data_IF_775746386575
#
_entry.id   IF_775746386575
#
_cell.length_a   1.000
_cell.length_b   1.000
_cell.length_c   1.000
_cell.angle_alpha   90.00
_cell.angle_beta   90.00
_cell.angle_gamma   90.00
#
_symmetry.space_group_name_H-M   'P 1'
#
loop_
_entity.id
_entity.type
_entity.pdbx_description
1 polymer ?
#
# COMPACT_ATOMS: atom_id res chain seq x y z
N UNK A 1 26.10 -16.64 31.62
CA UNK A 1 25.44 -16.49 30.99
C UNK A 1 24.35 -16.06 29.60
N UNK A 2 24.42 -16.48 28.99
CA UNK A 2 23.99 -15.96 27.35
C UNK A 2 22.46 -16.35 27.19
N UNK A 3 21.71 -15.54 27.95
CA UNK A 3 20.39 -15.42 26.94
C UNK A 3 20.20 -15.49 26.01
N UNK A 4 20.14 -16.76 25.09
CA UNK A 4 19.81 -17.17 23.74
C UNK A 4 18.41 -16.72 23.54
N UNK A 5 18.17 -15.62 23.30
CA UNK A 5 16.45 -15.00 23.25
C UNK A 5 16.21 -15.28 21.91
N UNK A 6 16.62 -15.99 20.62
CA UNK A 6 16.30 -16.70 19.66
C UNK A 6 15.57 -17.78 20.06
N UNK A 7 15.44 -18.06 20.92
CA UNK A 7 15.19 -20.05 21.63
C UNK A 7 13.40 -20.17 22.04
N UNK A 8 12.95 -18.60 22.13
CA UNK A 8 11.66 -18.41 22.42
C UNK A 8 10.67 -18.64 21.06
N UNK A 9 10.36 -20.03 21.00
CA UNK A 9 9.53 -20.66 20.05
C UNK A 9 7.96 -20.12 20.68
N UNK A 10 7.71 -18.49 20.60
CA UNK A 10 6.18 -17.92 20.26
C UNK A 10 5.24 -18.64 19.63
N UNK A 11 3.88 -19.58 20.05
CA UNK A 11 3.54 -20.17 19.21
C UNK A 11 3.04 -19.06 18.05
N UNK A 12 2.92 -19.36 17.00
CA UNK A 12 2.78 -18.87 15.48
C UNK A 12 1.00 -18.04 15.89
N UNK A 13 -0.36 -18.78 16.90
CA UNK A 13 -1.32 -17.60 16.64
C UNK A 13 -0.90 -16.46 17.45
N UNK A 14 -0.12 -16.93 18.77
CA UNK A 14 0.64 -15.56 19.41
C UNK A 14 1.06 -14.44 18.96
N UNK A 15 2.14 -15.03 18.00
CA UNK A 15 3.00 -13.83 16.91
C UNK A 15 2.29 -13.74 15.66
N UNK A 16 1.13 -13.81 15.67
CA UNK A 16 0.23 -13.48 14.48
C UNK A 16 -0.35 -12.23 15.30
N UNK A 17 -1.20 -12.34 16.17
CA UNK A 17 -1.61 -11.65 17.13
C UNK A 17 -0.79 -10.29 17.60
N UNK A 18 0.24 -10.50 18.12
CA UNK A 18 0.91 -9.66 18.26
C UNK A 18 1.46 -8.64 17.09
N UNK A 19 1.66 -9.53 16.06
CA UNK A 19 2.22 -8.39 15.03
C UNK A 19 0.76 -7.62 14.15
N UNK A 20 -0.14 -8.43 14.05
CA UNK A 20 -1.44 -7.30 13.70
C UNK A 20 -1.67 -6.06 14.81
N UNK A 21 -2.15 -6.61 15.99
CA UNK A 21 -2.34 -5.88 16.73
C UNK A 21 -1.13 -4.38 17.26
N UNK A 22 0.15 -5.00 16.99
CA UNK A 22 1.14 -4.01 16.75
C UNK A 22 1.18 -2.87 15.51
N UNK A 23 1.26 -4.11 14.62
CA UNK A 23 1.47 -2.96 13.32
C UNK A 23 0.26 -2.20 13.05
N UNK A 24 -1.30 -2.56 13.48
CA UNK A 24 -2.40 -1.72 13.44
C UNK A 24 -2.49 -0.64 14.37
N UNK A 25 -1.62 -0.39 15.69
CA UNK A 25 -1.90 0.45 16.38
C UNK A 25 -0.48 1.45 15.53
N UNK A 26 0.18 0.70 15.41
CA UNK A 26 1.28 1.86 14.80
C UNK A 26 0.87 2.29 13.55
N UNK A 27 -0.25 2.04 12.87
CA UNK A 27 -0.79 2.53 11.67
C UNK A 27 -1.71 3.29 11.79
N UNK A 28 -2.41 2.89 12.95
CA UNK A 28 -3.68 3.86 13.82
C UNK A 28 -2.91 5.01 14.16
N UNK A 29 -2.89 5.38 14.88
CA UNK A 29 -1.78 5.98 15.47
C UNK A 29 -0.79 7.26 14.87
N UNK A 30 -0.17 6.77 14.02
CA UNK A 30 1.20 6.95 13.57
C UNK A 30 0.87 7.55 12.40
N UNK A 31 0.64 6.75 11.57
CA UNK A 31 0.94 6.61 9.78
C UNK A 31 -0.03 6.81 9.25
N UNK A 32 -1.57 6.65 9.60
CA UNK A 32 -2.73 7.06 9.57
C UNK A 32 -3.23 8.98 9.37
N UNK A 33 -2.57 9.05 10.56
CA UNK A 33 -2.39 10.37 10.52
C UNK A 33 -1.44 11.54 9.75
N UNK A 34 -0.36 10.75 9.63
CA UNK A 34 0.78 11.36 8.88
C UNK A 34 0.56 10.87 6.76
N UNK A 35 0.13 9.75 7.06
CA UNK A 35 -0.32 9.98 5.19
C UNK A 35 -1.55 11.08 4.97
N UNK A 36 -2.84 11.29 5.93
CA UNK A 36 -3.87 12.29 5.92
C UNK A 36 -3.16 13.81 5.54
N UNK A 37 -2.43 14.12 6.40
CA UNK A 37 -1.82 15.37 6.60
C UNK A 37 -0.88 15.78 5.24
N UNK A 38 0.25 14.69 4.83
CA UNK A 38 0.99 14.74 3.65
C UNK A 38 0.09 14.63 2.51
N UNK A 39 -0.83 13.92 2.40
CA UNK A 39 -1.80 13.94 1.47
C UNK A 39 -2.58 15.62 1.08
N UNK A 40 -3.56 15.97 2.23
CA UNK A 40 -4.79 17.06 2.15
C UNK A 40 -3.34 18.25 2.37
N UNK A 41 -2.27 18.62 2.71
CA UNK A 41 -1.10 19.61 2.82
C UNK A 41 -0.17 19.41 1.98
N UNK A 42 0.24 18.64 1.09
CA UNK A 42 1.40 18.25 0.07
C UNK A 42 1.06 18.09 -1.00
N UNK A 43 0.21 16.71 -1.29
CA UNK A 43 0.43 16.27 -2.54
C UNK A 43 -1.18 16.94 -3.22
N UNK A 44 -1.94 16.72 -1.99
CA UNK A 44 -3.42 17.29 -3.29
C UNK A 44 -3.48 18.80 -3.89
N UNK A 45 -3.09 20.07 -2.80
CA UNK A 45 -2.91 20.88 -3.37
C UNK A 45 -1.65 21.11 -4.71
N UNK A 46 -0.92 20.46 -4.87
CA UNK A 46 0.07 20.21 -6.23
C UNK A 46 0.02 19.76 -7.21
N UNK A 47 -0.91 18.51 -6.90
CA UNK A 47 -1.97 18.21 -8.07
C UNK A 47 -3.32 18.83 -8.66
N UNK A 48 -3.73 19.61 -7.71
CA UNK A 48 -5.01 20.86 -7.89
C UNK A 48 -4.09 22.04 -8.68
N UNK A 49 -3.10 22.41 -8.51
CA UNK A 49 -2.36 23.80 -9.05
C UNK A 49 -2.03 23.13 -10.94
N UNK A 50 -1.76 22.22 -10.71
CA UNK A 50 -1.20 21.42 -11.94
C UNK A 50 -2.37 21.03 -12.78
N UNK A 51 -3.64 21.23 -12.21
CA UNK A 51 -4.74 20.64 -12.46
C UNK A 51 -5.68 21.34 -13.48
N UNK A 52 -5.60 22.68 -12.72
CA UNK A 52 -6.24 24.03 -12.65
C UNK A 52 -5.67 24.73 -13.79
N UNK A 53 -4.21 24.76 -13.60
CA UNK A 53 -3.21 24.91 -15.33
C UNK A 53 -3.83 24.51 -16.53
N UNK A 54 -4.54 23.14 -16.26
CA UNK A 54 -4.42 22.39 -17.81
C UNK A 54 -6.27 22.40 -17.66
N UNK A 55 -6.85 22.90 -16.92
CA UNK A 55 -8.85 23.02 -17.36
C UNK A 55 -8.94 21.24 -16.58
N UNK A 56 -8.95 20.80 -15.73
CA UNK A 56 -8.66 19.04 -15.67
C UNK A 56 -9.18 19.20 -13.98
N UNK A 57 -10.11 18.88 -13.82
CA UNK A 57 -11.24 18.41 -12.12
C UNK A 57 -10.27 17.82 -11.74
N UNK A 58 -10.41 17.59 -10.36
CA UNK A 58 -9.23 16.71 -9.30
C UNK A 58 -10.47 16.04 -8.27
N UNK A 59 -10.94 15.12 -8.11
CA UNK A 59 -11.55 15.16 -6.55
C UNK A 59 -10.83 14.34 -5.68
N UNK A 60 -10.78 14.57 -4.62
CA UNK A 60 -9.94 14.48 -3.95
C UNK A 60 -10.94 13.41 -2.62
N UNK A 61 -10.00 12.36 -2.60
CA UNK A 61 -10.61 11.42 -1.83
C UNK A 61 -8.76 10.87 -0.52
N UNK A 62 -9.72 11.18 0.61
CA UNK A 62 -8.68 10.73 1.65
C UNK A 62 -7.34 9.32 1.66
N UNK A 63 -8.14 8.65 0.59
CA UNK A 63 -7.25 7.34 0.13
C UNK A 63 -6.88 7.51 -1.14
N UNK A 64 -7.12 8.02 -2.06
CA UNK A 64 -6.47 8.31 -4.08
C UNK A 64 -7.39 9.98 -4.07
N UNK A 65 -6.53 9.68 -5.34
CA UNK A 65 -6.25 10.84 -6.26
C UNK A 65 -7.01 10.79 -7.41
N UNK A 66 -8.07 11.36 -7.75
CA UNK A 66 -8.87 10.96 -8.98
C UNK A 66 -8.58 12.71 -9.83
N UNK A 67 -8.31 11.91 -10.84
CA UNK A 67 -8.63 12.84 -12.34
C UNK A 67 -9.54 12.34 -13.29
N UNK A 68 -10.62 13.27 -13.75
CA UNK A 68 -11.33 13.46 -14.57
C UNK A 68 -10.97 14.14 -15.87
N UNK A 69 -10.22 14.06 -16.91
CA UNK A 69 -10.67 14.82 -17.49
C UNK A 69 -12.03 14.78 -18.39
N UNK A 70 -12.09 15.94 -19.11
CA UNK A 70 -12.97 15.54 -20.54
C UNK A 70 -12.98 14.73 -21.63
N UNK A 71 -14.02 14.17 -21.64
CA UNK A 71 -14.19 13.02 -22.48
C UNK A 71 -13.84 11.23 -21.62
N UNK A 72 -13.58 11.45 -20.73
CA UNK A 72 -13.76 10.16 -19.74
C UNK A 72 -14.49 9.84 -18.68
N UNK A 73 -15.70 9.25 -18.98
CA UNK A 73 -17.23 8.41 -18.00
C UNK A 73 -16.53 7.55 -16.56
N UNK A 74 -15.31 7.70 -16.55
CA UNK A 74 -14.80 7.29 -14.82
C UNK A 74 -13.35 7.83 -14.48
N UNK A 75 -13.39 8.65 -13.42
CA UNK A 75 -12.13 8.62 -12.99
C UNK A 75 -10.82 8.30 -12.99
N UNK A 76 -9.84 8.57 -13.28
CA UNK A 76 -8.49 7.21 -13.29
C UNK A 76 -7.86 8.32 -12.15
N UNK A 77 -6.76 7.54 -11.45
CA UNK A 77 -6.07 7.87 -9.98
C UNK A 77 -5.12 6.69 -9.67
N UNK A 78 -4.99 7.30 -8.73
CA UNK A 78 -3.86 6.22 -7.82
C UNK A 78 -4.43 6.27 -6.54
N UNK A 79 -4.45 5.19 -5.67
CA UNK A 79 -4.14 5.21 -4.31
C UNK A 79 -2.98 5.38 -3.44
N UNK A 80 -3.06 6.22 -2.58
CA UNK A 80 -1.80 6.39 -1.52
C UNK A 80 -1.22 5.32 -1.18
N UNK A 81 0.03 5.41 -1.22
CA UNK A 81 0.67 4.11 -0.97
C UNK A 81 0.57 4.09 1.01
N UNK A 82 1.73 2.84 1.23
CA UNK A 82 1.23 2.58 2.62
C UNK A 82 0.19 2.61 3.50
N UNK A 83 -1.40 2.25 2.67
CA UNK A 83 -2.59 2.22 3.61
C UNK A 83 -2.81 0.50 3.92
N UNK A 84 -4.09 0.39 4.30
CA UNK A 84 -4.06 -1.00 4.55
C UNK A 84 -3.60 -2.21 4.15
N UNK A 85 -3.91 -1.94 2.89
CA UNK A 85 -3.81 -2.94 1.91
C UNK A 85 -1.89 -3.50 1.86
N UNK A 86 -0.91 -2.82 2.47
CA UNK A 86 0.74 -2.60 2.76
C UNK A 86 0.27 -3.34 4.51
N UNK A 87 -0.28 -2.79 5.10
CA UNK A 87 0.25 -2.79 6.95
C UNK A 87 -0.07 -4.60 6.72
N UNK A 88 -1.33 -4.75 5.99
CA UNK A 88 -1.89 -6.21 6.67
C UNK A 88 -1.17 -7.39 5.96
N UNK A 89 -0.62 -6.98 4.80
CA UNK A 89 0.28 -8.66 4.52
C UNK A 89 1.83 -8.35 5.04
N UNK A 90 2.01 -7.10 4.81
CA UNK A 90 3.16 -6.80 5.89
C UNK A 90 3.10 -7.53 7.36
N UNK A 91 2.33 -7.62 8.17
CA UNK A 91 1.59 -8.16 9.56
C UNK A 91 1.86 -9.38 9.07
N UNK A 92 1.59 -10.12 8.18
CA UNK A 92 1.41 -11.91 7.55
C UNK A 92 2.44 -11.90 7.98
N UNK A 93 3.72 -11.31 6.96
CA UNK A 93 5.12 -11.89 6.76
C UNK A 93 5.78 -11.59 7.92
N UNK A 94 5.34 -10.55 8.25
CA UNK A 94 6.46 -10.55 9.66
C UNK A 94 6.00 -11.54 10.62
N UNK A 95 5.20 -11.88 10.83
CA UNK A 95 4.61 -13.50 11.35
C UNK A 95 4.93 -14.80 10.84
N UNK A 96 4.79 -14.57 9.36
CA UNK A 96 6.03 -15.55 8.73
C UNK A 96 7.26 -15.64 8.82
N UNK A 97 7.73 -14.88 9.32
CA UNK A 97 9.17 -14.19 9.80
C UNK A 97 10.12 -14.27 7.71
N UNK A 98 9.15 -14.01 6.69
CA UNK A 98 9.48 -13.69 5.12
C UNK A 98 10.17 -12.44 5.28
N UNK A 99 11.00 -12.05 5.49
CA UNK A 99 11.97 -10.81 5.34
C UNK A 99 12.32 -10.63 4.02
N UNK A 100 12.04 -11.61 2.88
CA UNK A 100 12.06 -11.55 1.31
C UNK A 100 11.12 -11.01 0.37
N UNK A 101 10.27 -11.62 0.96
CA UNK A 101 8.43 -10.95 0.59
C UNK A 101 8.52 -9.77 1.20
N UNK A 102 8.41 -9.46 2.67
CA UNK A 102 8.15 -8.15 3.03
C UNK A 102 9.38 -6.81 2.74
N UNK A 103 10.18 -6.95 2.62
CA UNK A 103 11.10 -6.07 1.24
C UNK A 103 10.50 -5.89 -0.04
N UNK A 104 10.40 -6.94 -0.61
CA UNK A 104 9.76 -6.96 -2.08
C UNK A 104 8.31 -5.52 -2.43
N UNK A 105 7.29 -6.22 -0.99
CA UNK A 105 5.91 -5.47 -0.80
C UNK A 105 6.21 -4.11 -0.48
N UNK A 106 7.51 -3.72 0.47
CA UNK A 106 8.08 -2.73 0.95
C UNK A 106 8.72 -1.88 -0.49
N UNK A 107 9.44 -2.38 -1.08
CA UNK A 107 9.47 -1.66 -2.39
C UNK A 107 8.79 -1.48 -3.33
N UNK A 108 8.14 -2.30 -3.39
CA UNK A 108 6.45 -1.90 -4.48
C UNK A 108 6.07 -0.60 -4.08
N UNK A 109 5.64 -0.84 -2.89
CA UNK A 109 5.14 0.53 -2.39
C UNK A 109 6.01 2.03 -2.37
N UNK A 110 7.26 1.61 -2.21
CA UNK A 110 8.15 2.85 -2.59
C UNK A 110 7.71 3.07 -4.01
N UNK A 111 8.41 2.21 -5.25
CA UNK A 111 7.97 2.71 -6.68
C UNK A 111 6.19 3.15 -6.35
N UNK A 112 5.13 2.67 -5.98
CA UNK A 112 3.72 3.46 -5.83
C UNK A 112 3.94 4.85 -5.32
N UNK A 113 5.01 5.38 -5.04
CA UNK A 113 4.96 6.76 -4.29
C UNK A 113 5.93 7.80 -5.83
N UNK A 114 6.24 7.13 -6.25
CA UNK A 114 6.77 7.74 -7.43
C UNK A 114 6.06 7.50 -8.65
N UNK A 115 5.62 6.62 -9.42
CA UNK A 115 5.21 5.92 -10.68
C UNK A 115 3.71 6.17 -10.69
N UNK A 116 2.59 5.78 -9.86
CA UNK A 116 1.43 6.46 -10.31
C UNK A 116 1.35 8.10 -9.94
N UNK A 117 1.89 9.06 -9.31
CA UNK A 117 1.88 10.23 -9.38
C UNK A 117 2.33 11.04 -10.36
N UNK A 118 3.74 10.38 -11.17
CA UNK A 118 4.11 10.71 -12.16
C UNK A 118 2.90 10.45 -13.41
N UNK A 119 2.89 9.39 -13.46
CA UNK A 119 1.16 9.10 -14.93
C UNK A 119 0.33 9.98 -14.41
N UNK A 120 -0.02 10.16 -12.81
CA UNK A 120 -1.35 11.36 -13.25
C UNK A 120 -0.83 12.81 -13.39
N UNK A 121 0.13 12.99 -13.39
CA UNK A 121 0.77 14.44 -13.60
C UNK A 121 0.67 14.37 -15.79
N UNK A 122 1.13 13.21 -16.19
CA UNK A 122 1.31 13.11 -17.71
C UNK A 122 -0.47 13.09 -18.31
N UNK A 123 -0.92 12.32 -17.39
CA UNK A 123 -2.90 12.21 -17.31
C UNK A 123 -3.53 13.73 -17.09
N UNK A 124 -2.90 14.42 -16.69
CA UNK A 124 -3.07 15.98 -16.59
C UNK A 124 -3.09 16.75 -17.41
N UNK A 125 -2.17 16.42 -18.54
CA UNK A 125 -1.05 17.20 -19.65
C UNK A 125 -1.77 16.59 -20.35
N UNK A 126 -2.76 15.73 -20.74
CA UNK A 126 -3.50 15.17 -21.77
C UNK A 126 -3.10 14.03 -22.65
N UNK A 127 -1.88 13.24 -21.92
CA UNK A 127 -1.10 11.88 -22.44
C UNK A 127 -2.79 11.00 -21.91
N UNK A 128 -3.53 10.44 -23.10
CA UNK A 128 -4.42 9.67 -22.35
C UNK A 128 -3.74 7.89 -22.44
N UNK A 129 -2.85 7.77 -23.08
CA UNK A 129 -2.06 6.38 -22.53
C UNK A 129 -1.61 6.66 -20.99
N UNK A 130 -1.29 7.37 -20.07
CA UNK A 130 -1.21 7.52 -18.96
C UNK A 130 -2.19 7.07 -17.87
N UNK A 131 -3.60 7.70 -18.74
CA UNK A 131 -4.91 7.03 -17.57
C UNK A 131 -5.05 5.89 -17.91
N UNK A 132 -4.84 5.19 -18.60
CA UNK A 132 -4.89 3.95 -18.91
C UNK A 132 -3.63 3.43 -18.19
N UNK A 133 -2.74 3.70 -18.15
CA UNK A 133 -1.66 2.77 -17.31
C UNK A 133 -1.91 3.07 -15.74
N UNK A 134 -2.60 3.83 -15.25
CA UNK A 134 -3.59 4.56 -14.01
C UNK A 134 -4.07 3.28 -13.33
N UNK A 135 -5.70 3.36 -14.74
CA UNK A 135 -6.44 2.22 -14.15
C UNK A 135 -5.56 0.47 -14.30
N UNK A 136 -4.60 0.29 -15.51
CA UNK A 136 -4.11 -0.81 -15.11
C UNK A 136 -3.18 -0.98 -13.40
N UNK A 137 -2.29 -0.09 -13.50
CA UNK A 137 -2.12 -0.22 -11.88
C UNK A 137 -2.47 -0.34 -10.98
N UNK A 138 -3.97 0.46 -10.58
CA UNK A 138 -5.28 0.08 -9.82
C UNK A 138 -5.68 -1.54 -9.91
N UNK A 139 -5.34 -1.91 -10.87
CA UNK A 139 -5.52 -3.39 -11.12
C UNK A 139 -4.85 -4.66 -10.42
N UNK A 140 -3.61 -3.70 -10.80
CA UNK A 140 -2.25 -4.92 -10.31
C UNK A 140 -1.98 -4.03 -8.86
N UNK A 141 -2.66 -3.31 -8.48
CA UNK A 141 -1.93 -2.76 -7.32
C UNK A 141 -3.35 -4.30 -6.25
N UNK A 142 -4.72 -4.34 -6.58
CA UNK A 142 -5.41 -4.69 -5.93
C UNK A 142 -4.82 -6.22 -6.04
N UNK A 143 -4.47 -6.80 -7.48
CA UNK A 143 -3.84 -7.86 -7.68
C UNK A 143 -2.34 -8.56 -6.43
N UNK A 144 -1.76 -7.51 -6.76
CA UNK A 144 -0.51 -7.57 -5.51
C UNK A 144 -0.98 -7.58 -4.01
N UNK A 145 -2.10 -6.76 -4.06
CA UNK A 145 -2.76 -7.26 -2.74
C UNK A 145 -3.03 -8.54 -1.92
N UNK A 146 -3.96 -8.46 -2.80
CA UNK A 146 -4.89 -10.05 -2.66
C UNK A 146 -3.26 -11.72 -3.09
N UNK A 147 -2.58 -11.16 -3.62
CA UNK A 147 -1.34 -11.87 -3.56
C UNK A 147 -0.86 -12.35 -2.55
N UNK A 148 -0.34 -11.23 -2.34
CA UNK A 148 0.52 -11.20 -0.76
C UNK A 148 -0.14 -11.37 0.17
N UNK A 149 -1.69 -11.03 0.71
CA UNK A 149 -2.54 -11.79 1.50
C UNK A 149 -2.49 -13.54 1.24
N UNK A 150 -2.27 -14.04 0.61
CA UNK A 150 -2.53 -15.58 -0.05
C UNK A 150 -0.84 -16.32 0.23
N UNK A 151 -0.22 -15.94 0.00
CA UNK A 151 1.15 -16.17 -0.02
C UNK A 151 1.61 -15.79 1.48
N UNK A 152 1.18 -14.49 2.17
CA UNK A 152 1.56 -14.55 3.50
C UNK A 152 0.52 -15.81 4.14
N UNK A 153 -0.19 -15.94 4.54
CA UNK A 153 -1.33 -16.91 5.04
C UNK A 153 -1.36 -18.13 4.61
N UNK A 154 -0.45 -18.39 3.33
CA UNK A 154 0.64 -19.54 2.94
C UNK A 154 1.53 -20.26 3.54
N UNK A 155 2.15 -18.89 3.94
CA UNK A 155 3.45 -19.05 4.99
C UNK A 155 3.48 -19.61 6.01
N UNK A 156 2.29 -18.59 6.79
CA UNK A 156 1.86 -19.31 7.99
C UNK A 156 1.20 -20.78 8.49
N UNK A 157 0.79 -20.83 7.57
CA UNK A 157 -0.47 -22.24 7.84
C UNK A 157 0.86 -23.51 7.30
N UNK A 158 2.06 -23.25 6.53
CA UNK A 158 3.27 -23.88 6.73
C UNK A 158 4.18 -24.08 8.12
N UNK A 159 4.45 -23.21 8.12
CA UNK A 159 4.46 -22.55 9.97
C UNK A 159 4.01 -23.30 10.87
N UNK A 160 2.74 -23.12 10.89
CA UNK A 160 1.79 -23.68 12.11
C UNK A 160 2.19 -25.14 11.55
N UNK A 161 2.23 -25.80 10.49
CA UNK A 161 2.29 -27.33 10.12
C UNK A 161 3.29 -27.99 10.74
N UNK A 162 4.74 -27.60 10.76
CA UNK A 162 5.67 -27.85 11.18
C UNK A 162 5.88 -27.69 12.65
N UNK A 163 5.26 -26.35 13.40
CA UNK A 163 5.28 -26.83 14.65
C UNK A 163 4.58 -28.27 15.71
N UNK A 164 3.17 -28.85 14.64
CA UNK A 164 1.91 -29.33 15.00
C UNK A 164 2.57 -30.97 14.53
N UNK A 165 3.46 -31.18 14.07
CA UNK A 165 3.75 -32.36 13.29
C UNK A 165 5.30 -32.78 14.44
#
# INVERSE_FOLDING_TARGET
>A
MDIDWRKRNVPIHIRAILSLTLLSAVYIVIIWPLRVTITSEYIYPKFVQHAEENGVPIINNQRRLDIQPAGYDTPRGFGIPFGGYFWLPLALFITARNKDAALGLTGYHIFLCIGPPYLGILFIRGYSWAGTLLQVNEMLFLGVFMFALFFGSKNIYEEWKKYSS
#
